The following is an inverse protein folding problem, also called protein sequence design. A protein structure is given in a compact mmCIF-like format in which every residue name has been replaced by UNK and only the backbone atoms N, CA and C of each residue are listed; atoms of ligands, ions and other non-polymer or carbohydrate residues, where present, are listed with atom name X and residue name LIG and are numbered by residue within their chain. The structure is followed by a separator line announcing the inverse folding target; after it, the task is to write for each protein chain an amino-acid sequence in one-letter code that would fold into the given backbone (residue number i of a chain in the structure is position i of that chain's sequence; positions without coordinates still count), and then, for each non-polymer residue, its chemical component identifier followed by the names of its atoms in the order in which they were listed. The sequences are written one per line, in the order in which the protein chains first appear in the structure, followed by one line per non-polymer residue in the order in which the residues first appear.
data_IF_412296423053
#
_entry.id   IF_412296423053
#
_cell.length_a   1.000
_cell.length_b   1.000
_cell.length_c   1.000
_cell.angle_alpha   90.00
_cell.angle_beta   90.00
_cell.angle_gamma   90.00
#
_symmetry.space_group_name_H-M   'P 1'
#
loop_
_entity.id
_entity.type
_entity.pdbx_description
1 polymer ?
#
# COMPACT_ATOMS: atom_id res chain seq x y z
N UNK A 1 -29.16 51.94 32.03
CA UNK A 1 -28.06 51.18 32.18
C UNK A 1 -27.87 50.10 31.90
N UNK A 2 -27.56 49.79 30.46
CA UNK A 2 -27.21 48.38 29.63
C UNK A 2 -26.52 47.36 30.54
N UNK A 3 -27.30 46.55 29.99
CA UNK A 3 -26.27 44.97 29.90
C UNK A 3 -26.65 44.21 29.29
N UNK A 4 -26.35 44.17 28.15
CA UNK A 4 -26.50 43.37 26.78
C UNK A 4 -25.94 41.91 27.39
N UNK A 5 -26.75 40.84 27.07
CA UNK A 5 -26.33 39.16 27.64
C UNK A 5 -26.54 38.57 26.12
N UNK A 6 -25.64 38.47 25.30
CA UNK A 6 -25.14 37.47 24.31
C UNK A 6 -25.93 36.76 23.77
N UNK A 7 -26.82 36.53 22.45
CA UNK A 7 -26.85 35.44 22.09
C UNK A 7 -25.66 34.96 21.82
N UNK A 8 -25.67 33.10 21.82
CA UNK A 8 -25.30 32.65 21.58
C UNK A 8 -25.52 31.74 20.18
N UNK A 9 -25.21 31.61 19.04
CA UNK A 9 -25.59 30.59 18.32
C UNK A 9 -25.28 29.66 18.24
N UNK A 10 -26.38 29.02 18.45
CA UNK A 10 -26.19 27.28 18.46
C UNK A 10 -25.87 26.79 16.80
N UNK A 11 -24.27 26.48 16.69
CA UNK A 11 -24.17 25.84 15.22
C UNK A 11 -24.78 24.42 15.37
N UNK A 12 -26.12 24.18 15.21
CA UNK A 12 -26.61 22.90 14.53
C UNK A 12 -26.00 22.70 13.45
N UNK A 13 -25.53 21.23 13.38
CA UNK A 13 -24.28 20.66 12.46
C UNK A 13 -25.62 20.27 11.47
N UNK A 14 -25.74 21.09 10.35
CA UNK A 14 -26.60 20.84 9.23
C UNK A 14 -26.45 19.77 9.12
N UNK A 15 -27.72 18.87 8.78
CA UNK A 15 -27.79 17.33 8.46
C UNK A 15 -28.10 17.80 7.20
N UNK A 16 -26.75 17.38 5.88
CA UNK A 16 -27.04 17.73 4.76
C UNK A 16 -27.94 16.22 4.83
N UNK A 17 -29.48 15.97 4.68
CA UNK A 17 -29.91 15.70 4.13
C UNK A 17 -30.66 16.35 2.94
N UNK A 18 -29.60 15.24 1.81
CA UNK A 18 -29.67 15.66 0.44
C UNK A 18 -30.83 15.12 0.61
N UNK A 19 -32.21 15.33 -0.03
CA UNK A 19 -33.35 15.26 -0.50
C UNK A 19 -33.10 14.45 -2.17
N UNK A 20 -32.10 13.20 -2.02
CA UNK A 20 -32.77 12.38 -3.23
C UNK A 20 -33.83 12.17 -3.82
N UNK A 21 -34.24 12.23 -4.68
CA UNK A 21 -35.67 11.85 -5.43
C UNK A 21 -35.60 10.16 -5.31
N UNK A 22 -36.58 9.70 -4.97
CA UNK A 22 -37.04 7.99 -5.14
C UNK A 22 -36.41 7.62 -6.75
N UNK A 23 -36.70 8.36 -7.39
CA UNK A 23 -36.12 7.48 -8.87
C UNK A 23 -34.37 7.43 -8.64
N UNK A 24 -33.72 8.80 -7.90
CA UNK A 24 -32.18 8.36 -7.91
C UNK A 24 -31.91 7.52 -7.04
N UNK A 25 -32.66 6.68 -5.86
CA UNK A 25 -32.16 5.67 -4.85
C UNK A 25 -33.06 4.32 -5.94
N UNK A 26 -33.42 4.52 -7.08
CA UNK A 26 -33.32 3.18 -8.11
C UNK A 26 -31.93 2.87 -8.78
N UNK A 27 -31.64 3.94 -9.30
CA UNK A 27 -30.43 4.38 -10.04
C UNK A 27 -29.05 3.96 -9.79
N UNK A 28 -29.04 4.39 -8.06
CA UNK A 28 -28.18 3.83 -7.23
C UNK A 28 -28.35 3.00 -6.81
N UNK A 29 -29.18 1.95 -6.56
CA UNK A 29 -29.57 0.40 -6.11
C UNK A 29 -29.15 -0.31 -7.50
N UNK A 30 -29.26 -0.34 -8.77
CA UNK A 30 -28.97 -0.92 -10.10
C UNK A 30 -27.39 -0.58 -10.44
N UNK A 31 -26.98 0.85 -10.07
CA UNK A 31 -25.64 0.82 -10.56
C UNK A 31 -24.40 0.13 -9.65
N UNK A 32 -25.25 0.21 -8.11
CA UNK A 32 -24.40 -0.61 -6.88
C UNK A 32 -24.45 -2.19 -7.43
N UNK A 33 -25.52 -2.94 -7.78
CA UNK A 33 -25.65 -4.45 -8.65
C UNK A 33 -24.47 -4.36 -9.76
N UNK A 34 -24.85 -3.66 -10.86
CA UNK A 34 -23.90 -3.87 -11.43
C UNK A 34 -22.30 -3.88 -11.01
N UNK A 35 -22.30 -3.07 -10.10
CA UNK A 35 -20.51 -2.64 -10.06
C UNK A 35 -20.40 -4.00 -8.81
N UNK A 36 -21.21 -4.96 -8.33
CA UNK A 36 -20.97 -5.63 -7.27
C UNK A 36 -21.01 -7.20 -8.28
N UNK A 37 -21.98 -7.38 -9.13
CA UNK A 37 -21.93 -8.17 -10.39
C UNK A 37 -20.33 -8.45 -11.26
N UNK A 38 -19.88 -7.27 -11.62
CA UNK A 38 -18.31 -6.94 -12.28
C UNK A 38 -17.37 -7.54 -11.29
N UNK A 39 -17.35 -6.67 -9.81
CA UNK A 39 -16.79 -7.22 -9.09
C UNK A 39 -16.13 -9.11 -8.86
N UNK A 40 -17.39 -9.83 -8.76
CA UNK A 40 -17.91 -10.85 -8.36
C UNK A 40 -17.41 -11.73 -9.52
N UNK A 41 -17.56 -11.38 -10.93
CA UNK A 41 -16.89 -11.67 -12.44
C UNK A 41 -15.59 -11.55 -12.01
N UNK A 42 -15.02 -10.45 -12.11
CA UNK A 42 -13.35 -10.10 -12.10
C UNK A 42 -12.45 -11.28 -10.68
N UNK A 43 -13.52 -11.16 -9.88
CA UNK A 43 -12.84 -11.85 -8.56
C UNK A 43 -12.74 -13.16 -8.47
N UNK A 44 -14.09 -14.20 -9.41
CA UNK A 44 -13.88 -15.61 -9.52
C UNK A 44 -13.43 -15.76 -10.39
N UNK A 45 -12.48 -14.67 -11.78
CA UNK A 45 -11.47 -15.55 -12.32
C UNK A 45 -10.40 -15.78 -11.83
N UNK A 46 -10.09 -14.10 -10.92
CA UNK A 46 -8.60 -14.58 -9.89
C UNK A 46 -8.97 -16.30 -9.02
N UNK A 47 -9.75 -16.77 -8.67
CA UNK A 47 -10.03 -18.03 -7.63
C UNK A 47 -9.71 -18.85 -8.63
N UNK A 48 -10.59 -18.90 -9.79
CA UNK A 48 -10.28 -20.14 -10.86
C UNK A 48 -9.39 -20.51 -11.63
N UNK A 49 -8.49 -19.10 -11.63
CA UNK A 49 -7.20 -19.52 -12.43
C UNK A 49 -5.75 -19.47 -11.45
N UNK A 50 -6.05 -18.89 -10.03
CA UNK A 50 -5.24 -18.93 -8.86
C UNK A 50 -5.62 -19.71 -7.93
N UNK A 51 -4.72 -20.50 -7.22
CA UNK A 51 -4.61 -20.84 -6.10
C UNK A 51 -3.78 -19.97 -5.15
N UNK A 52 -3.85 -19.81 -3.72
CA UNK A 52 -3.47 -18.68 -2.70
C UNK A 52 -2.04 -19.86 -2.71
N UNK A 53 -1.46 -20.94 -2.88
CA UNK A 53 -0.37 -21.82 -2.93
C UNK A 53 0.15 -22.20 -3.93
N UNK A 54 -0.43 -21.55 -5.12
CA UNK A 54 0.61 -21.40 -6.22
C UNK A 54 0.93 -20.17 -6.62
N UNK A 55 0.50 -19.20 -6.13
CA UNK A 55 0.85 -18.34 -5.88
C UNK A 55 2.13 -17.69 -4.86
N UNK A 56 2.16 -18.49 -3.60
CA UNK A 56 3.58 -18.55 -2.86
C UNK A 56 4.39 -18.58 -3.69
N UNK A 57 4.54 -19.94 -4.67
CA UNK A 57 5.79 -20.15 -5.36
C UNK A 57 5.76 -19.36 -6.33
N UNK A 58 4.98 -18.78 -7.15
CA UNK A 58 5.02 -18.03 -8.19
C UNK A 58 5.83 -16.47 -8.08
N UNK A 59 5.10 -15.43 -6.97
CA UNK A 59 5.71 -14.71 -7.00
C UNK A 59 6.82 -14.53 -6.18
N UNK A 60 7.38 -13.10 -6.39
CA UNK A 60 8.57 -12.79 -4.68
C UNK A 60 7.83 -12.55 -4.12
N UNK A 61 8.56 -13.10 -2.14
CA UNK A 61 8.49 -12.97 -1.00
C UNK A 61 7.67 -10.96 -0.51
N UNK A 62 8.17 -10.61 -1.84
CA UNK A 62 7.47 -8.91 -1.42
C UNK A 62 5.87 -8.81 -2.12
N UNK A 63 5.87 -9.10 -3.76
CA UNK A 63 5.15 -8.88 -3.65
C UNK A 63 3.69 -9.83 -3.95
N UNK A 64 4.24 -11.24 -2.70
CA UNK A 64 3.32 -12.14 -2.21
C UNK A 64 2.67 -11.59 -1.02
N UNK A 65 3.43 -10.72 -0.64
CA UNK A 65 3.18 -10.09 0.87
C UNK A 65 2.11 -8.92 0.50
N UNK A 66 2.67 -7.84 -0.74
CA UNK A 66 1.56 -6.88 -1.48
C UNK A 66 0.33 -7.54 -1.58
N UNK A 67 0.13 -8.51 -2.42
CA UNK A 67 -1.09 -9.33 -2.76
C UNK A 67 -1.85 -9.71 -1.62
N UNK A 68 -1.51 -10.27 -0.47
CA UNK A 68 -2.12 -10.88 0.47
C UNK A 68 -2.80 -9.48 1.30
N UNK A 69 -2.07 -8.70 1.72
CA UNK A 69 -1.89 -7.22 2.34
C UNK A 69 -3.26 -6.26 1.33
N UNK A 70 -3.39 -6.38 0.18
CA UNK A 70 -4.41 -5.96 -0.91
C UNK A 70 -5.58 -6.62 -0.84
N UNK A 71 -5.73 -8.38 -0.76
CA UNK A 71 -6.89 -8.91 -0.32
C UNK A 71 -7.63 -8.74 1.15
N UNK A 72 -6.68 -8.65 1.88
CA UNK A 72 -7.19 -8.41 3.81
C UNK A 72 -7.49 -6.82 3.29
N UNK A 73 -7.25 -6.19 2.78
CA UNK A 73 -7.78 -4.14 2.99
C UNK A 73 -9.27 -5.04 1.43
N UNK A 74 -8.97 -4.91 0.85
CA UNK A 74 -10.04 -5.69 0.03
C UNK A 74 -11.47 -6.75 0.89
N UNK A 75 -11.55 -7.06 1.87
CA UNK A 75 -12.26 -8.13 2.78
C UNK A 75 -12.93 -7.05 3.55
N UNK A 76 -11.97 -6.45 4.51
CA UNK A 76 -12.43 -5.44 5.12
C UNK A 76 -12.91 -4.14 4.50
N UNK A 77 -12.76 -4.11 3.76
CA UNK A 77 -13.24 -2.57 3.05
C UNK A 77 -14.99 -3.46 2.21
N UNK A 78 -14.87 -4.48 2.04
CA UNK A 78 -16.34 -5.29 1.62
C UNK A 78 -17.37 -4.73 2.96
N UNK A 79 -16.63 -5.53 3.88
CA UNK A 79 -17.30 -5.81 5.09
C UNK A 79 -17.71 -4.27 5.85
N UNK A 80 -16.81 -3.14 5.59
CA UNK A 80 -17.21 -2.14 6.14
C UNK A 80 -18.05 -1.50 5.06
N UNK A 81 -18.32 -1.59 3.95
CA UNK A 81 -19.59 -1.72 3.14
C UNK A 81 -20.60 -2.26 3.27
N UNK A 82 -20.68 -3.27 3.68
CA UNK A 82 -21.36 -4.36 4.44
C UNK A 82 -22.63 -3.50 5.37
N UNK A 83 -21.71 -2.67 6.59
CA UNK A 83 -22.11 -2.35 7.57
C UNK A 83 -22.57 -1.44 7.64
N UNK A 84 -22.15 -0.59 6.55
CA UNK A 84 -23.19 0.94 6.14
C UNK A 84 -23.93 0.65 5.65
N UNK A 85 -24.16 -0.08 4.74
CA UNK A 85 -25.88 -0.50 3.96
C UNK A 85 -26.77 -1.29 4.89
N UNK A 86 -26.06 -1.99 6.39
CA UNK A 86 -26.79 -2.68 6.84
C UNK A 86 -27.67 -1.50 8.18
N UNK A 87 -26.78 -0.55 8.32
CA UNK A 87 -27.55 0.55 9.20
C UNK A 87 -27.03 -0.05 10.66
N UNK A 88 -25.70 -0.74 11.03
CA UNK A 88 -25.48 -0.85 11.76
C UNK A 88 -24.01 0.03 12.46
N UNK A 89 -24.20 0.44 13.42
CA UNK A 89 -23.10 1.59 14.32
C UNK A 89 -21.74 1.33 13.70
N UNK A 90 -21.09 2.31 12.63
CA UNK A 90 -20.15 2.32 12.52
C UNK A 90 -18.81 3.12 13.17
N UNK A 91 -19.32 3.93 14.23
CA UNK A 91 -19.11 4.77 14.95
C UNK A 91 -18.10 4.22 15.54
N UNK A 92 -18.21 3.19 16.52
CA UNK A 92 -17.46 1.99 17.22
C UNK A 92 -17.26 1.10 16.97
N UNK A 93 -17.53 0.56 15.83
CA UNK A 93 -16.90 -0.21 15.25
C UNK A 93 -15.25 -1.02 15.07
N UNK A 94 -15.17 -1.75 15.40
CA UNK A 94 -13.15 -2.30 15.41
C UNK A 94 -12.71 -2.10 14.05
N UNK A 95 -13.20 -2.15 13.06
CA UNK A 95 -13.12 -2.96 11.10
C UNK A 95 -12.30 -0.79 11.21
N UNK A 96 -12.16 -0.32 11.89
CA UNK A 96 -11.66 1.04 11.30
C UNK A 96 -10.89 1.13 11.94
N UNK A 97 -10.14 -0.12 12.81
CA UNK A 97 -8.62 0.06 13.60
C UNK A 97 -8.09 -0.95 12.55
N UNK A 98 -8.68 -1.93 12.04
CA UNK A 98 -8.05 -3.03 11.23
C UNK A 98 -8.02 -2.69 10.24
N UNK A 99 -9.02 -1.39 9.72
CA UNK A 99 -8.47 -0.70 8.17
C UNK A 99 -7.24 -0.05 8.12
N UNK A 100 -6.96 0.85 9.83
CA UNK A 100 -5.80 1.45 10.03
C UNK A 100 -4.46 0.39 10.23
N UNK A 101 -4.92 -0.51 10.67
CA UNK A 101 -4.00 -1.72 10.49
C UNK A 101 -3.20 -2.48 9.45
N UNK A 102 -4.10 -2.50 8.11
CA UNK A 102 -3.97 -3.27 7.25
C UNK A 102 -3.46 -2.29 6.28
N UNK A 103 -3.89 -0.87 6.48
CA UNK A 103 -3.04 0.67 5.67
C UNK A 103 -1.41 0.80 6.54
N UNK A 104 -1.19 0.37 7.58
CA UNK A 104 -0.05 0.62 7.95
C UNK A 104 1.15 -0.14 7.22
N UNK A 105 0.20 -1.75 7.26
CA UNK A 105 1.57 -3.17 6.89
C UNK A 105 1.29 -2.92 5.38
N UNK A 106 0.45 -2.27 4.48
CA UNK A 106 0.73 -1.90 3.30
C UNK A 106 1.52 -0.82 2.99
N UNK A 107 2.07 0.11 3.67
CA UNK A 107 2.76 1.21 3.90
C UNK A 107 4.63 0.70 3.77
N UNK A 108 3.98 -0.14 5.02
CA UNK A 108 5.35 -1.14 5.43
C UNK A 108 6.07 -1.57 4.59
N UNK A 109 5.66 -2.88 3.71
CA UNK A 109 5.56 -3.48 2.71
C UNK A 109 6.01 -2.66 1.49
N UNK A 110 5.74 -1.21 1.21
CA UNK A 110 5.98 -0.46 0.27
C UNK A 110 7.60 0.37 0.49
N UNK A 111 7.67 0.59 1.92
CA UNK A 111 8.73 0.86 2.05
C UNK A 111 9.94 -0.06 2.07
N UNK A 112 9.47 -1.27 2.00
CA UNK A 112 10.84 -2.33 2.27
C UNK A 112 10.83 -2.98 0.50
N UNK A 113 9.91 -2.42 -0.35
CA UNK A 113 10.15 -3.08 -1.44
C UNK A 113 11.72 -2.15 -2.51
N UNK A 114 12.19 -3.34 -2.43
CA UNK A 114 13.44 -2.85 -3.00
C UNK A 114 13.70 -2.21 -4.64
N UNK A 115 12.70 -2.19 -5.22
CA UNK A 115 12.58 -1.65 -6.37
C UNK A 115 12.49 0.54 -6.18
N UNK A 116 11.90 0.62 -4.88
CA UNK A 116 11.64 1.90 -4.37
C UNK A 116 13.04 2.13 -3.44
N UNK A 117 14.07 1.46 -3.12
CA UNK A 117 15.15 1.88 -2.21
C UNK A 117 16.41 1.70 -3.40
N UNK A 118 16.56 1.64 -4.88
CA UNK A 118 17.39 1.59 -5.54
C UNK A 118 18.25 3.13 -5.48
N UNK A 119 17.83 4.42 -5.10
CA UNK A 119 18.04 5.22 -4.54
C UNK A 119 19.01 5.50 -3.48
N UNK A 120 18.84 4.05 -2.70
CA UNK A 120 19.19 4.21 -1.48
C UNK A 120 20.75 3.25 -0.63
N UNK A 121 20.92 2.49 -1.54
CA UNK A 121 21.61 1.33 -1.85
C UNK A 121 23.21 2.46 -2.71
N UNK A 122 23.34 3.46 -1.77
CA UNK A 122 24.76 3.67 -1.98
C UNK A 122 25.58 3.17 -1.70
N UNK A 123 26.39 2.23 -2.68
CA UNK A 123 27.62 1.04 -2.21
C UNK A 123 28.21 2.97 -2.58
N UNK A 124 29.06 2.66 -1.23
CA UNK A 124 30.14 3.40 -0.92
C UNK A 124 30.90 3.05 -0.72
N UNK A 125 31.49 3.21 -2.55
CA UNK A 125 33.15 2.69 -2.78
C UNK A 125 33.86 3.25 -1.51
N UNK A 126 34.80 2.13 -0.77
CA UNK A 126 35.87 2.70 0.26
C UNK A 126 36.66 3.31 -1.00
N UNK A 127 37.41 4.10 -1.27
CA UNK A 127 37.70 4.99 -2.20
C UNK A 127 39.64 4.67 -2.11
N UNK A 128 39.63 4.19 -0.44
CA UNK A 128 41.13 4.09 0.08
C UNK A 128 41.47 2.82 -0.31
N UNK A 129 40.64 1.48 0.26
CA UNK A 129 40.46 0.56 -0.45
C UNK A 129 40.74 0.24 -1.66
N UNK A 130 39.89 0.84 -2.59
CA UNK A 130 40.35 0.82 -4.29
C UNK A 130 41.29 1.49 -4.53
N UNK A 131 42.00 2.35 -3.87
CA UNK A 131 43.40 3.17 -4.09
C UNK A 131 44.39 1.51 -3.73
N UNK A 132 44.62 1.42 -2.82
CA UNK A 132 45.63 0.43 -2.13
C UNK A 132 45.59 -1.11 -3.27
N UNK A 133 44.34 -1.40 -4.03
CA UNK A 133 44.29 -2.29 -4.89
C UNK A 133 44.82 -1.82 -5.83
N UNK A 134 44.58 -0.86 -6.33
CA UNK A 134 45.04 0.25 -7.56
C UNK A 134 46.77 -0.34 -7.77
N UNK A 135 47.03 0.68 -6.22
CA UNK A 135 49.09 0.35 -6.11
C UNK A 135 49.18 -0.24 -5.98
N UNK A 136 49.16 -1.96 -5.36
CA UNK A 136 49.19 -3.09 -5.42
C UNK A 136 49.19 -3.70 -7.15
N UNK A 137 48.33 -3.40 -7.86
CA UNK A 137 48.53 -3.95 -9.18
C UNK A 137 49.64 -3.53 -10.01
N UNK A 138 49.53 -1.76 -9.87
CA UNK A 138 50.94 -1.36 -10.39
C UNK A 138 52.23 -1.83 -9.82
N UNK A 139 52.32 -1.98 -8.94
CA UNK A 139 53.95 -2.33 -8.55
C UNK A 139 54.46 -3.35 -8.75
N UNK A 140 53.49 -4.62 -8.55
CA UNK A 140 53.12 -6.08 -8.57
C UNK A 140 53.45 -6.00 -10.24
N UNK A 141 52.93 -5.25 -11.60
CA UNK A 141 53.27 -5.16 -12.77
C UNK A 141 54.92 -4.36 -13.31
N UNK A 142 55.40 -3.70 -12.16
CA UNK A 142 56.31 -2.91 -12.38
C UNK A 142 57.31 -3.83 -12.25
N UNK A 143 57.74 -4.73 -11.11
CA UNK A 143 58.41 -5.86 -10.43
C UNK A 143 58.43 -6.96 -12.02
N UNK A 144 57.00 -7.51 -12.06
CA UNK A 144 56.99 -8.66 -13.44
C UNK A 144 58.12 -8.37 -14.43
N UNK A 145 57.57 -6.39 -15.12
CA UNK A 145 58.55 -6.03 -15.83
C UNK A 145 60.23 -5.91 -15.64
N UNK A 146 60.64 -6.11 -14.77
CA UNK A 146 62.02 -5.69 -13.78
C UNK A 146 62.10 -7.50 -13.80
N UNK A 147 61.73 -8.45 -13.53
CA UNK A 147 62.00 -10.15 -13.35
C UNK A 147 62.04 -10.64 -15.14
N UNK A 148 61.54 -9.58 -15.86
CA UNK A 148 61.72 -10.26 -17.63
C UNK A 148 63.00 -9.42 -18.25
N UNK A 149 63.32 -8.42 -17.62
CA UNK A 149 65.00 -7.73 -18.26
C UNK A 149 65.93 -8.88 -17.88
N UNK A 150 66.02 -9.02 -16.96
CA UNK A 150 67.27 -9.89 -15.88
C UNK A 150 67.33 -11.82 -16.30
N UNK A 151 66.69 -11.69 -17.70
CA UNK A 151 66.88 -13.55 -18.07
C UNK A 151 67.57 -12.97 -19.75
#
# INVERSE_FOLDING_TARGET
MDKKESARPTGGQKDLVLEIKKDDYVEILKNLNSSIKEFQTNFGLLKTHYSLKDLEKVLNPVQYADYNSFLAYAICSIFHSYLKISGNFLINHPIKNELKKIQSLMNEIKEKNPENNEDKRSLTINKEASKRIIDSCISYNKDLKKRKYFK
#
